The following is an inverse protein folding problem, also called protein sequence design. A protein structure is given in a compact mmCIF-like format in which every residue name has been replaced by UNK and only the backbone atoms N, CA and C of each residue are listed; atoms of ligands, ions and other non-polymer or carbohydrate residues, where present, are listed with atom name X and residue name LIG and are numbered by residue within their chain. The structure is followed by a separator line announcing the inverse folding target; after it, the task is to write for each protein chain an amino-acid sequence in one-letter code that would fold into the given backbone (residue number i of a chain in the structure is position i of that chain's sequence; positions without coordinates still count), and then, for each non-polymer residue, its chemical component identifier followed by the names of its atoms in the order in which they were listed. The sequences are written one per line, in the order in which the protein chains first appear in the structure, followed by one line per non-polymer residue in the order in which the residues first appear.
data_IF_976752751621
#
_entry.id   IF_976752751621
#
_cell.length_a   1.000
_cell.length_b   1.000
_cell.length_c   1.000
_cell.angle_alpha   90.00
_cell.angle_beta   90.00
_cell.angle_gamma   90.00
#
_symmetry.space_group_name_H-M   'P 1'
#
loop_
_entity.id
_entity.type
_entity.pdbx_description
1 polymer ?
#
# COMPACT_ATOMS: atom_id res chain seq x y z
N UNK A 1 -13.46 1.53 -1.21
CA UNK A 1 -12.77 2.83 -0.98
C UNK A 1 -13.23 3.91 -0.11
N UNK A 2 -14.94 4.04 -0.17
CA UNK A 2 -15.85 4.56 0.52
C UNK A 2 -15.35 4.77 1.62
N UNK A 3 -15.03 3.87 2.41
CA UNK A 3 -14.89 3.50 3.60
C UNK A 3 -13.82 4.36 4.20
N UNK A 4 -13.05 3.78 3.22
CA UNK A 4 -11.69 4.61 3.84
C UNK A 4 -11.46 6.01 4.04
N UNK A 5 -12.15 6.63 2.40
CA UNK A 5 -12.24 7.70 2.70
C UNK A 5 -13.16 8.83 3.70
N UNK A 6 -14.18 8.37 3.59
CA UNK A 6 -14.97 8.40 5.33
C UNK A 6 -14.18 8.39 6.08
N UNK A 7 -13.80 7.58 6.63
CA UNK A 7 -12.38 7.13 7.85
C UNK A 7 -11.45 8.44 8.11
N UNK A 8 -11.17 8.82 6.75
CA UNK A 8 -9.67 9.81 7.19
C UNK A 8 -9.84 11.35 6.37
N UNK A 9 -11.72 11.58 6.37
CA UNK A 9 -11.82 12.45 5.84
C UNK A 9 -13.06 13.40 6.19
N UNK A 10 -13.93 12.81 6.69
CA UNK A 10 -15.28 13.20 7.75
C UNK A 10 -15.17 13.51 8.92
N UNK A 11 -14.26 12.21 9.85
CA UNK A 11 -13.95 12.68 10.93
C UNK A 11 -13.66 14.29 11.13
N UNK A 12 -12.74 14.79 10.36
CA UNK A 12 -11.80 15.69 10.22
C UNK A 12 -12.77 17.03 9.44
N UNK A 13 -13.26 16.61 8.76
CA UNK A 13 -14.61 17.71 7.79
C UNK A 13 -13.21 18.28 6.68
N UNK A 14 -12.08 17.40 6.18
CA UNK A 14 -11.10 18.38 5.32
C UNK A 14 -11.43 17.92 3.62
N UNK A 15 -11.05 18.72 3.46
CA UNK A 15 -10.62 18.95 2.10
C UNK A 15 -10.11 17.49 0.91
N UNK A 16 -10.69 16.62 0.23
CA UNK A 16 -10.19 15.43 -0.49
C UNK A 16 -10.36 15.77 -2.06
N UNK A 17 -9.68 15.04 -2.34
CA UNK A 17 -9.60 14.10 -3.61
C UNK A 17 -9.04 12.25 -3.64
N UNK A 18 -9.88 12.14 -4.11
CA UNK A 18 -10.25 10.20 -4.54
C UNK A 18 -9.89 10.05 -5.38
N UNK A 19 -9.26 9.06 -5.97
CA UNK A 19 -9.14 8.33 -7.29
C UNK A 19 -8.76 6.81 -7.32
N UNK A 20 -9.59 5.77 -7.73
CA UNK A 20 -9.30 4.62 -8.02
C UNK A 20 -8.50 4.33 -8.94
N UNK A 21 -7.42 3.17 -9.14
CA UNK A 21 -6.71 3.11 -10.16
C UNK A 21 -6.30 1.63 -10.48
N UNK A 22 -6.74 0.78 -11.24
CA UNK A 22 -6.24 0.01 -11.54
C UNK A 22 -5.68 -0.74 -12.86
N UNK A 23 -4.35 -1.01 -12.76
CA UNK A 23 -3.25 -1.35 -13.73
C UNK A 23 -3.03 -2.97 -13.27
N UNK A 24 -2.23 -3.38 -14.32
CA UNK A 24 -2.12 -4.78 -14.17
C UNK A 24 -0.08 -4.60 -13.56
N UNK A 25 -0.37 -5.76 -12.91
CA UNK A 25 1.08 -5.86 -12.13
C UNK A 25 2.27 -6.36 -13.22
N UNK A 26 3.64 -5.58 -12.75
CA UNK A 26 4.47 -6.03 -14.04
C UNK A 26 5.06 -7.09 -13.56
N UNK A 27 5.03 -8.64 -12.98
CA UNK A 27 4.87 -9.46 -12.36
C UNK A 27 3.80 -10.30 -12.22
N UNK A 28 3.59 -11.14 -13.26
CA UNK A 28 2.32 -12.14 -12.87
C UNK A 28 1.26 -11.30 -14.17
N UNK A 29 1.24 -10.01 -14.19
CA UNK A 29 0.09 -9.17 -15.12
C UNK A 29 -1.50 -9.72 -14.05
N UNK A 30 -1.35 -9.57 -12.56
CA UNK A 30 -2.57 -9.84 -11.96
C UNK A 30 -3.28 -8.07 -12.05
N UNK A 31 -4.22 -7.97 -11.48
CA UNK A 31 -4.88 -6.86 -11.72
C UNK A 31 -4.28 -5.40 -10.28
N UNK A 32 -4.12 -4.54 -10.10
CA UNK A 32 -3.61 -4.13 -8.82
C UNK A 32 -4.46 -3.26 -8.52
N UNK A 33 -5.54 -3.25 -8.05
CA UNK A 33 -6.39 -2.10 -8.24
C UNK A 33 -6.21 -1.39 -6.43
N UNK A 34 -5.85 -0.11 -6.91
CA UNK A 34 -5.55 0.69 -5.43
C UNK A 34 -5.77 2.18 -5.31
N UNK A 35 -6.55 2.68 -4.28
CA UNK A 35 -7.03 4.16 -3.66
C UNK A 35 -5.88 5.46 -3.53
N UNK A 36 -5.85 6.28 -4.60
CA UNK A 36 -4.90 7.32 -4.25
C UNK A 36 -6.04 8.46 -3.48
N UNK A 37 -5.67 9.01 -2.22
CA UNK A 37 -6.52 9.56 -1.21
C UNK A 37 -5.97 10.34 -1.00
N UNK A 38 -5.49 12.01 -1.60
CA UNK A 38 -5.44 12.97 -1.31
C UNK A 38 -6.20 14.06 -0.23
N UNK A 39 -5.61 14.54 0.89
CA UNK A 39 -6.62 15.37 1.59
C UNK A 39 -5.67 16.58 2.02
N UNK A 40 -6.25 17.57 2.21
CA UNK A 40 -5.55 18.46 3.29
C UNK A 40 -5.64 18.37 4.87
N UNK A 41 -4.29 19.10 5.40
CA UNK A 41 -4.62 18.52 7.08
C UNK A 41 -5.40 19.83 7.90
N UNK A 42 -6.01 20.13 6.78
CA UNK A 42 -6.96 21.56 7.37
C UNK A 42 -8.21 21.12 7.34
N UNK A 43 -8.99 21.51 8.84
CA UNK A 43 -10.29 21.30 8.46
C UNK A 43 -11.08 22.57 7.57
N UNK A 44 -12.75 22.29 7.11
CA UNK A 44 -13.43 22.88 6.20
C UNK A 44 -14.12 23.23 7.97
N UNK A 45 -14.25 24.90 7.93
CA UNK A 45 -15.39 25.35 9.20
C UNK A 45 -16.69 26.34 8.66
N UNK A 46 -16.87 27.22 9.46
CA UNK A 46 -18.17 28.02 8.81
C UNK A 46 -17.82 28.66 8.29
N UNK A 47 -16.38 29.29 8.59
CA UNK A 47 -16.29 30.65 7.74
C UNK A 47 -15.31 30.47 6.36
N UNK A 48 -15.95 31.67 5.70
CA UNK A 48 -15.96 31.94 3.93
C UNK A 48 -14.60 32.53 4.01
N UNK A 49 -13.08 31.32 3.34
CA UNK A 49 -12.33 32.18 3.44
C UNK A 49 -11.73 31.87 1.78
N UNK A 50 -11.12 32.58 1.47
CA UNK A 50 -9.92 32.71 -0.04
C UNK A 50 -9.07 31.42 0.01
N UNK A 51 -8.79 31.25 -0.97
CA UNK A 51 -7.53 29.80 -0.95
C UNK A 51 -6.29 30.70 -0.14
N UNK A 52 -6.47 31.53 0.11
CA UNK A 52 -4.69 32.39 0.36
C UNK A 52 -4.77 32.05 1.99
N UNK A 53 -6.62 32.45 2.34
CA UNK A 53 -6.86 33.02 3.46
C UNK A 53 -6.65 31.08 4.14
N UNK A 54 -7.09 30.49 3.32
CA UNK A 54 -7.18 29.07 4.00
C UNK A 54 -6.31 28.40 4.38
N UNK A 55 -4.76 28.65 3.88
CA UNK A 55 -3.66 28.35 3.80
C UNK A 55 -2.95 28.74 4.88
N UNK A 56 -3.24 30.11 5.43
CA UNK A 56 -2.39 30.93 6.02
C UNK A 56 -2.24 30.82 7.26
N UNK A 57 -1.70 31.09 8.66
CA UNK A 57 -1.55 30.80 9.66
C UNK A 57 -3.21 31.08 11.02
N UNK A 58 -3.31 29.87 11.03
CA UNK A 58 -4.45 29.73 12.19
C UNK A 58 -4.48 30.98 13.19
N UNK A 59 -5.74 31.65 13.65
CA UNK A 59 -5.47 32.49 14.36
C UNK A 59 -6.54 32.41 15.70
N UNK A 60 -6.48 31.79 16.68
CA UNK A 60 -7.26 31.01 17.86
C UNK A 60 -8.04 31.97 18.31
N UNK A 61 -8.31 33.32 18.46
CA UNK A 61 -8.26 34.22 19.31
C UNK A 61 -9.59 35.36 18.24
N UNK A 62 -9.11 35.28 16.58
CA UNK A 62 -9.99 35.70 15.46
C UNK A 62 -9.87 34.69 14.48
N UNK A 63 -10.98 33.22 14.56
CA UNK A 63 -10.86 32.42 13.53
C UNK A 63 -10.98 32.68 12.35
N UNK A 64 -12.14 33.53 12.35
CA UNK A 64 -12.47 34.27 11.34
C UNK A 64 -11.95 35.01 10.14
N UNK A 65 -10.86 35.84 10.49
CA UNK A 65 -9.27 36.34 10.08
C UNK A 65 -8.07 35.57 10.04
N UNK A 66 -8.24 34.32 10.64
CA UNK A 66 -7.48 33.21 10.31
C UNK A 66 -7.52 32.75 9.58
N UNK A 67 -6.58 31.40 9.06
CA UNK A 67 -5.90 30.29 8.35
C UNK A 67 -7.32 28.99 8.59
N UNK A 68 -7.89 27.96 7.68
CA UNK A 68 -8.11 27.21 8.96
C UNK A 68 -7.47 26.14 9.83
N UNK A 69 -7.81 26.24 10.45
CA UNK A 69 -7.24 24.88 11.64
C UNK A 69 -6.24 23.91 11.10
N UNK A 70 -4.98 23.32 11.50
CA UNK A 70 -4.64 22.63 11.10
C UNK A 70 -5.17 20.75 12.07
N UNK A 71 -5.60 20.05 11.39
CA UNK A 71 -6.42 18.65 11.96
C UNK A 71 -4.96 17.30 12.65
N UNK A 72 -3.73 17.85 11.94
CA UNK A 72 -2.58 16.84 12.66
C UNK A 72 -2.02 18.06 13.59
N UNK A 73 -2.13 17.95 14.83
CA UNK A 73 -0.90 18.18 15.55
C UNK A 73 -0.15 18.17 15.36
N UNK A 74 0.72 19.47 15.38
CA UNK A 74 2.25 19.75 14.91
C UNK A 74 2.88 19.34 16.06
N UNK A 75 2.49 18.13 17.20
CA UNK A 75 3.21 18.01 18.33
C UNK A 75 4.14 17.27 18.12
N UNK A 76 5.46 17.55 17.73
CA UNK A 76 6.52 16.39 18.35
C UNK A 76 6.40 14.97 18.76
N UNK A 77 6.49 13.78 17.65
CA UNK A 77 6.09 12.69 18.04
C UNK A 77 4.52 11.78 18.10
N UNK A 78 4.09 12.57 17.80
CA UNK A 78 2.42 12.17 17.34
C UNK A 78 2.03 11.97 16.52
N UNK A 79 2.86 12.28 15.17
CA UNK A 79 2.89 11.75 13.55
C UNK A 79 3.22 10.60 13.61
N UNK A 80 3.83 9.79 14.70
CA UNK A 80 3.85 8.40 14.44
C UNK A 80 2.71 7.79 14.68
N UNK A 81 2.20 8.19 16.07
CA UNK A 81 1.42 7.28 16.52
C UNK A 81 -0.14 7.59 15.67
N UNK A 82 -0.43 8.37 14.47
CA UNK A 82 -1.60 8.73 14.21
C UNK A 82 -1.49 8.00 13.06
N UNK A 83 -0.42 7.89 12.37
CA UNK A 83 0.20 7.07 11.08
C UNK A 83 -0.09 5.54 11.58
N UNK A 84 0.15 5.54 12.35
CA UNK A 84 0.03 4.01 13.07
C UNK A 84 -1.42 3.59 13.09
N UNK A 85 -2.12 4.43 13.56
CA UNK A 85 -3.53 4.22 14.22
C UNK A 85 -4.04 4.39 12.98
N UNK A 86 -4.09 5.13 11.58
CA UNK A 86 -4.67 5.05 10.52
C UNK A 86 -4.07 3.36 9.95
N UNK A 87 -3.27 3.33 9.91
CA UNK A 87 -3.00 1.81 9.51
C UNK A 87 -3.57 0.33 9.82
N UNK A 88 -3.85 0.58 11.33
CA UNK A 88 -4.73 -0.29 11.86
C UNK A 88 -6.42 -0.04 11.30
N UNK A 89 -6.14 1.30 11.25
CA UNK A 89 -7.78 1.45 10.88
C UNK A 89 -7.99 0.80 9.47
N UNK A 90 -7.19 0.82 8.55
CA UNK A 90 -6.75 0.37 7.33
C UNK A 90 -7.39 -0.84 7.24
N UNK A 91 -6.68 -2.10 7.84
CA UNK A 91 -6.92 -2.96 8.08
C UNK A 91 -8.04 -3.46 8.44
N UNK A 92 -8.72 -2.51 9.24
CA UNK A 92 -9.99 -3.38 9.87
C UNK A 92 -10.90 -3.21 9.20
N UNK A 93 -11.11 -1.57 8.63
CA UNK A 93 -11.59 -1.75 7.28
C UNK A 93 -11.72 -2.31 6.28
N UNK A 94 -11.12 -2.98 6.13
CA UNK A 94 -10.14 -3.88 4.70
C UNK A 94 -10.88 -5.36 5.19
N UNK A 95 -10.57 -5.33 6.12
CA UNK A 95 -10.52 -7.34 6.71
C UNK A 95 -12.53 -6.82 6.96
N UNK A 96 -12.84 -6.13 7.16
CA UNK A 96 -14.60 -6.10 7.26
C UNK A 96 -15.06 -6.29 6.03
N UNK A 97 -14.81 -5.75 4.79
CA UNK A 97 -15.06 -5.99 3.51
C UNK A 97 -14.92 -7.36 3.11
N UNK A 98 -13.59 -7.88 2.92
CA UNK A 98 -13.33 -9.10 2.75
C UNK A 98 -13.70 -9.76 2.91
N UNK A 99 -13.85 -10.33 4.91
CA UNK A 99 -14.94 -10.92 5.52
C UNK A 99 -16.44 -11.45 4.89
N UNK A 100 -16.92 -10.05 4.47
CA UNK A 100 -18.20 -9.94 3.73
C UNK A 100 -18.61 -10.21 2.13
N UNK A 101 -17.58 -9.98 1.71
CA UNK A 101 -17.38 -10.23 -0.24
C UNK A 101 -16.64 -10.81 -0.87
N UNK A 102 -15.22 -11.22 0.09
CA UNK A 102 -14.88 -12.13 -0.53
C UNK A 102 -14.01 -12.45 0.51
N UNK A 103 -14.26 -13.45 1.38
CA UNK A 103 -14.03 -13.77 2.66
C UNK A 103 -12.88 -15.20 2.40
N UNK A 104 -12.82 -15.72 1.50
CA UNK A 104 -11.30 -16.72 0.93
C UNK A 104 -10.86 -15.94 -0.28
N UNK A 105 -9.58 -16.33 -0.37
CA UNK A 105 -8.88 -16.12 -1.71
C UNK A 105 -7.80 -17.70 -1.81
N UNK A 106 -7.50 -17.76 -3.34
CA UNK A 106 -6.68 -19.02 -4.00
C UNK A 106 -5.67 -18.47 -4.11
N UNK A 107 -4.58 -19.36 -3.39
CA UNK A 107 -3.27 -18.91 -3.78
C UNK A 107 -2.64 -20.68 -4.30
N UNK A 108 -1.68 -20.40 -5.33
CA UNK A 108 -0.78 -21.67 -5.77
C UNK A 108 0.31 -22.08 -4.59
N UNK A 109 0.47 -23.08 -4.27
CA UNK A 109 1.27 -23.66 -3.89
C UNK A 109 1.75 -25.61 -4.61
N UNK A 110 3.17 -24.75 -5.09
CA UNK A 110 3.65 -25.92 -5.81
C UNK A 110 2.94 -27.12 -7.08
N UNK A 111 2.18 -25.82 -7.60
CA UNK A 111 1.18 -26.02 -8.46
C UNK A 111 -0.46 -26.46 -8.41
N UNK A 112 -0.55 -26.60 -7.31
CA UNK A 112 -1.93 -26.86 -6.54
C UNK A 112 -2.83 -25.88 -6.00
N UNK A 113 -3.52 -25.51 -6.46
CA UNK A 113 -4.57 -24.11 -5.98
C UNK A 113 -5.25 -24.44 -4.72
N UNK A 114 -5.20 -23.61 -3.49
CA UNK A 114 -5.39 -23.97 -2.32
C UNK A 114 -6.51 -22.87 -2.17
N UNK A 115 -7.62 -22.67 -1.37
CA UNK A 115 -8.73 -21.90 -0.90
C UNK A 115 -7.88 -21.60 0.51
N UNK A 116 -7.55 -20.31 0.99
CA UNK A 116 -7.44 -19.62 2.31
C UNK A 116 -8.12 -18.34 2.82
N UNK A 117 -8.09 -18.39 3.81
CA UNK A 117 -8.94 -16.62 4.35
C UNK A 117 -8.29 -16.02 3.77
N UNK A 118 -8.67 -15.10 3.37
CA UNK A 118 -8.75 -13.51 2.57
C UNK A 118 -8.68 -12.22 3.87
N UNK A 119 -7.21 -12.38 4.14
CA UNK A 119 -7.06 -11.20 5.48
C UNK A 119 -5.95 -10.10 4.43
N UNK A 120 -5.48 -9.05 5.12
CA UNK A 120 -4.51 -8.10 5.21
C UNK A 120 -4.50 -7.98 6.52
N UNK A 121 -2.83 -7.48 6.84
CA UNK A 121 -2.27 -7.23 7.68
C UNK A 121 -1.28 -5.44 7.74
N UNK A 122 -1.24 -4.97 8.66
CA UNK A 122 -0.30 -3.36 8.60
C UNK A 122 0.99 -4.10 9.40
N UNK A 123 1.36 -5.12 10.03
CA UNK A 123 2.20 -5.39 10.84
C UNK A 123 3.50 -5.70 9.99
N UNK A 124 4.63 -5.62 10.49
CA UNK A 124 5.56 -6.52 10.02
C UNK A 124 5.92 -7.57 9.88
N UNK A 125 6.38 -8.22 9.16
CA UNK A 125 6.88 -9.53 9.38
C UNK A 125 7.34 -9.92 10.74
N UNK A 126 8.49 -9.54 11.06
CA UNK A 126 8.73 -10.20 12.33
C UNK A 126 7.66 -10.27 13.59
N UNK A 127 6.75 -8.78 13.63
CA UNK A 127 5.49 -8.68 14.52
C UNK A 127 4.49 -9.84 14.06
N UNK A 128 4.60 -9.61 12.65
CA UNK A 128 3.87 -10.86 12.14
C UNK A 128 3.73 -12.39 12.75
N UNK A 129 5.02 -12.78 12.21
CA UNK A 129 5.32 -13.97 12.40
C UNK A 129 5.88 -14.33 14.22
N UNK A 130 5.87 -13.58 14.91
CA UNK A 130 5.83 -13.54 16.68
C UNK A 130 4.51 -14.01 16.88
N UNK A 131 3.56 -12.95 16.25
CA UNK A 131 1.90 -12.90 17.00
C UNK A 131 1.28 -14.54 16.13
N UNK A 132 1.69 -14.57 15.37
CA UNK A 132 0.75 -16.10 14.43
C UNK A 132 1.80 -17.06 14.35
N UNK A 133 2.99 -17.16 15.04
CA UNK A 133 3.74 -18.53 14.73
C UNK A 133 4.65 -18.67 13.23
N UNK A 134 4.07 -17.93 12.72
CA UNK A 134 4.76 -18.23 11.20
C UNK A 134 6.42 -17.28 10.62
N UNK A 135 7.01 -18.08 9.77
CA UNK A 135 7.68 -17.44 9.41
C UNK A 135 7.97 -17.13 7.87
N UNK A 136 6.80 -16.03 7.39
CA UNK A 136 7.09 -15.08 6.71
C UNK A 136 8.52 -14.20 6.27
N UNK A 137 8.71 -14.21 5.22
CA UNK A 137 9.67 -13.19 4.47
C UNK A 137 9.39 -12.21 3.63
N UNK A 138 10.17 -11.66 3.59
CA UNK A 138 10.08 -10.06 3.42
C UNK A 138 10.13 -10.28 1.69
N UNK A 139 9.51 -9.92 0.77
CA UNK A 139 9.57 -9.95 -0.49
C UNK A 139 10.53 -8.89 -1.20
N UNK A 140 11.66 -8.93 -1.84
CA UNK A 140 12.04 -7.83 -2.14
C UNK A 140 11.57 -7.35 -3.31
N UNK A 141 11.60 -5.88 -3.28
CA UNK A 141 11.30 -4.88 -4.63
C UNK A 141 12.14 -5.05 -5.51
N UNK A 142 11.43 -5.47 -6.76
CA UNK A 142 12.36 -4.92 -8.03
C UNK A 142 12.30 -3.61 -8.42
N UNK A 143 13.13 -2.92 -8.59
CA UNK A 143 13.55 -1.57 -9.44
C UNK A 143 12.83 -1.71 -10.57
N UNK A 144 11.67 -0.63 -11.01
CA UNK A 144 10.90 -0.36 -12.09
C UNK A 144 11.68 -0.36 -13.53
N UNK A 145 13.29 0.27 -12.98
CA UNK A 145 14.08 0.43 -14.46
C UNK A 145 14.26 -1.23 -15.43
N UNK A 146 14.60 -1.75 -14.21
CA UNK A 146 14.68 -3.57 -14.32
C UNK A 146 13.49 -4.01 -14.86
N UNK A 147 12.72 -4.01 -14.41
CA UNK A 147 10.95 -4.45 -14.94
C UNK A 147 10.77 -4.16 -16.22
N UNK A 148 11.09 -3.01 -16.75
CA UNK A 148 10.83 -2.14 -17.51
C UNK A 148 11.98 -2.51 -18.87
N UNK A 149 12.64 -3.70 -18.49
CA UNK A 149 13.61 -3.79 -19.97
C UNK A 149 12.69 -4.56 -20.71
N UNK A 150 13.33 -3.93 -22.36
CA UNK A 150 12.54 -5.05 -23.36
C UNK A 150 13.31 -6.17 -23.34
N UNK A 151 12.42 -7.42 -23.74
CA UNK A 151 13.67 -8.72 -23.83
C UNK A 151 13.94 -8.64 -24.87
N UNK A 152 13.49 -7.92 -26.22
CA UNK A 152 13.16 -7.94 -27.66
C UNK A 152 14.61 -7.02 -28.22
N UNK A 153 14.69 -5.94 -27.16
CA UNK A 153 15.62 -4.89 -27.79
C UNK A 153 17.20 -5.96 -27.64
N UNK A 154 17.28 -5.36 -29.24
CA UNK A 154 19.30 -5.53 -29.54
C UNK A 154 20.11 -4.34 -29.72
N UNK A 155 21.56 -4.34 -29.53
CA UNK A 155 21.93 -3.50 -29.71
C UNK A 155 22.94 -3.82 -30.83
N UNK A 156 23.38 -3.10 -31.73
CA UNK A 156 24.17 -3.15 -32.66
C UNK A 156 26.00 -3.31 -32.21
N UNK A 157 26.37 -2.39 -31.10
CA UNK A 157 27.05 -2.62 -30.67
C UNK A 157 27.25 -3.80 -29.53
N UNK A 158 28.68 -4.39 -29.62
CA UNK A 158 28.67 -5.63 -29.04
C UNK A 158 28.82 -5.18 -27.67
N UNK A 159 29.64 -4.41 -26.96
CA UNK A 159 29.46 -3.95 -25.39
C UNK A 159 28.48 -3.97 -24.51
N UNK A 160 27.63 -2.54 -25.89
CA UNK A 160 26.58 -2.49 -24.94
C UNK A 160 25.20 -3.63 -25.02
N UNK A 161 25.25 -4.45 -26.06
CA UNK A 161 24.37 -5.52 -25.89
C UNK A 161 24.65 -6.25 -25.11
N UNK A 162 26.08 -6.87 -25.00
CA UNK A 162 26.07 -7.22 -23.63
C UNK A 162 26.09 -7.02 -22.59
N UNK A 163 26.29 -5.92 -22.32
CA UNK A 163 25.76 -4.88 -21.06
C UNK A 163 24.31 -5.09 -20.74
N UNK A 164 23.58 -4.81 -21.66
CA UNK A 164 21.93 -5.22 -21.98
C UNK A 164 21.71 -6.36 -21.36
N UNK A 165 21.90 -7.12 -22.19
CA UNK A 165 21.57 -8.88 -21.75
C UNK A 165 22.36 -9.03 -20.13
N UNK A 166 23.25 -8.75 -19.62
CA UNK A 166 23.28 -8.94 -18.53
C UNK A 166 21.85 -8.07 -17.48
N UNK A 167 22.24 -7.50 -17.81
CA UNK A 167 20.76 -6.74 -16.80
C UNK A 167 19.55 -7.62 -17.47
N UNK A 168 19.05 -8.25 -18.10
CA UNK A 168 17.87 -8.71 -18.59
C UNK A 168 17.95 -10.22 -17.56
N UNK A 169 19.42 -10.57 -17.84
CA UNK A 169 19.58 -11.96 -16.74
C UNK A 169 19.39 -11.42 -15.76
N UNK A 170 19.99 -10.31 -15.12
CA UNK A 170 19.47 -9.45 -13.28
C UNK A 170 18.27 -9.88 -13.26
N UNK A 171 17.37 -9.19 -13.80
CA UNK A 171 15.91 -8.91 -14.36
C UNK A 171 15.20 -10.74 -13.85
N UNK A 172 15.74 -11.68 -14.76
CA UNK A 172 15.10 -12.94 -14.50
C UNK A 172 15.45 -13.56 -13.07
N UNK A 173 16.54 -13.42 -13.11
CA UNK A 173 16.64 -13.94 -11.53
C UNK A 173 15.97 -13.01 -10.47
N UNK A 174 16.30 -11.80 -10.24
CA UNK A 174 15.42 -10.82 -9.16
C UNK A 174 13.84 -11.52 -9.32
N UNK A 175 13.11 -11.75 -10.74
CA UNK A 175 11.50 -12.25 -10.50
C UNK A 175 11.99 -13.86 -10.10
N UNK A 176 12.72 -14.31 -10.47
CA UNK A 176 12.46 -15.89 -9.91
C UNK A 176 12.60 -15.83 -8.31
N UNK A 177 13.59 -14.83 -7.79
CA UNK A 177 13.69 -14.70 -5.95
C UNK A 177 12.41 -14.37 -5.47
N UNK A 178 11.60 -13.39 -6.66
CA UNK A 178 10.43 -12.64 -6.07
C UNK A 178 9.36 -14.51 -6.05
N UNK A 179 9.11 -14.71 -7.03
CA UNK A 179 8.14 -15.64 -7.06
C UNK A 179 8.60 -16.79 -5.90
N UNK A 180 9.94 -17.30 -6.08
CA UNK A 180 10.26 -18.37 -5.13
C UNK A 180 9.69 -17.86 -3.57
N UNK A 181 9.77 -16.71 -2.84
CA UNK A 181 9.61 -15.80 -1.74
C UNK A 181 8.31 -15.90 -1.55
N UNK A 182 7.56 -15.50 -2.64
CA UNK A 182 6.02 -15.93 -2.62
C UNK A 182 5.35 -17.24 -2.51
N UNK A 183 6.03 -17.98 -3.27
CA UNK A 183 5.20 -19.22 -2.88
C UNK A 183 5.65 -20.00 -1.32
N UNK A 184 7.26 -19.57 -1.25
CA UNK A 184 7.60 -19.81 0.69
C UNK A 184 6.59 -19.11 1.67
N UNK A 185 6.17 -18.10 1.11
CA UNK A 185 4.91 -17.17 2.27
C UNK A 185 3.63 -17.92 1.56
N UNK A 186 3.22 -18.10 0.80
CA UNK A 186 1.81 -18.75 0.46
C UNK A 186 2.13 -20.42 1.24
N UNK A 187 2.77 -20.90 1.06
CA UNK A 187 2.80 -22.00 2.04
C UNK A 187 3.39 -22.02 3.60
N UNK A 188 3.69 -20.96 4.00
CA UNK A 188 3.63 -20.75 5.67
C UNK A 188 2.24 -20.20 5.87
N UNK A 189 1.57 -19.27 4.88
CA UNK A 189 0.00 -18.96 5.35
C UNK A 189 -0.56 -20.02 5.73
N UNK A 190 -0.48 -20.99 4.18
CA UNK A 190 -1.68 -22.32 4.36
C UNK A 190 -1.04 -23.19 5.34
N UNK A 191 -0.02 -23.31 5.94
CA UNK A 191 0.09 -24.09 7.20
C UNK A 191 -0.57 -23.25 8.75
N UNK A 192 -0.36 -22.32 8.44
CA UNK A 192 -1.46 -21.17 9.54
C UNK A 192 -2.37 -21.80 10.01
N UNK A 193 -3.43 -21.81 8.42
CA UNK A 193 -4.60 -21.89 8.29
C UNK A 193 -5.33 -23.19 9.03
N UNK A 194 -4.42 -24.24 8.38
CA UNK A 194 -4.94 -25.74 8.59
C UNK A 194 -4.07 -26.42 9.38
N UNK A 195 -2.61 -26.30 10.16
CA UNK A 195 -2.00 -26.91 11.09
C UNK A 195 -2.08 -26.18 11.94
N UNK A 196 -2.74 -25.03 12.60
CA UNK A 196 -2.52 -24.63 13.81
C UNK A 196 -3.60 -24.14 14.05
#
# INVERSE_FOLDING_TARGET
AEALIKKFTDEFNCPYTAAIHNHRGEIGGQDQPHLHLMYCERSVDEHNRTAEQFFSRYNDKDPANGGAQKITPDIRGKGKTIINEMRVDTEIIINEHLEKYSPTKIINIKGIDVEVPNSVSCLHHEDYNRLHGTKLKPVPMIPKSLLRLDPDLTFREKDKNDAYQAKLTERERAINEVNDLREYNNFEMYQQYYFN
#
